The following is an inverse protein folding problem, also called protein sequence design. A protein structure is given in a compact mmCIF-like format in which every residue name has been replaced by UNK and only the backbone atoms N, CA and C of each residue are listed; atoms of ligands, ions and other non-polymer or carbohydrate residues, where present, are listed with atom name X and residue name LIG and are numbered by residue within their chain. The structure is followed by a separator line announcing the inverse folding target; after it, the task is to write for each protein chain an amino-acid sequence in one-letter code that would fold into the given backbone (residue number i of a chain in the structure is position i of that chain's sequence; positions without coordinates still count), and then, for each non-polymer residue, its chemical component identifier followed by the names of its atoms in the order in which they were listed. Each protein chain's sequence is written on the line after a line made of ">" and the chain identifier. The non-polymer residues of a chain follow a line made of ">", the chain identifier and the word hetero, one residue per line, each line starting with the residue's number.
data_IF_729875700258
#
_entry.id   IF_729875700258
#
_cell.length_a   1.000
_cell.length_b   1.000
_cell.length_c   1.000
_cell.angle_alpha   90.00
_cell.angle_beta   90.00
_cell.angle_gamma   90.00
#
_symmetry.space_group_name_H-M   'P 1'
#
loop_
_entity.id
_entity.type
_entity.pdbx_description
1 polymer ?
#
# COMPACT_ATOMS: atom_id res chain seq x y z
N UNK A 1 -66.58 5.24 32.74
CA UNK A 1 -66.05 3.54 32.55
C UNK A 1 -65.04 3.52 34.27
N UNK A 2 -65.70 2.41 34.84
CA UNK A 2 -64.61 1.83 35.89
C UNK A 2 -63.26 1.85 35.57
N UNK A 3 -62.40 2.17 36.49
CA UNK A 3 -61.09 2.09 36.09
C UNK A 3 -61.05 0.72 36.74
N UNK A 4 -59.89 -0.32 36.20
CA UNK A 4 -59.81 -2.08 36.11
C UNK A 4 -58.68 -1.58 37.86
N UNK A 5 -59.17 -2.92 38.49
CA UNK A 5 -58.48 -2.68 39.66
C UNK A 5 -57.34 -3.98 39.11
N UNK A 6 -56.30 -4.59 39.59
CA UNK A 6 -55.02 -4.48 39.79
C UNK A 6 -54.98 -5.92 39.18
N UNK A 7 -55.98 -6.48 39.59
CA UNK A 7 -56.18 -8.18 39.29
C UNK A 7 -56.83 -8.25 37.79
N UNK A 8 -58.10 -7.68 37.78
CA UNK A 8 -58.46 -7.44 36.81
C UNK A 8 -58.04 -7.02 35.43
N UNK A 9 -56.84 -6.50 35.53
CA UNK A 9 -55.86 -5.98 34.71
C UNK A 9 -55.13 -7.23 34.07
N UNK A 10 -54.37 -7.53 35.48
CA UNK A 10 -53.54 -9.05 34.71
C UNK A 10 -54.74 -10.44 34.64
N UNK A 11 -55.34 -10.63 34.83
CA UNK A 11 -56.47 -11.49 34.12
C UNK A 11 -56.73 -11.14 32.61
N UNK A 12 -57.05 -9.89 32.41
CA UNK A 12 -57.61 -9.34 30.82
C UNK A 12 -55.93 -9.49 30.10
N UNK A 13 -54.50 -9.17 30.78
CA UNK A 13 -54.01 -9.42 29.85
C UNK A 13 -53.27 -10.84 29.46
N UNK A 14 -53.12 -11.58 30.73
CA UNK A 14 -52.91 -13.00 30.83
C UNK A 14 -53.96 -13.84 29.60
N UNK A 15 -55.11 -13.38 29.66
CA UNK A 15 -56.12 -14.06 28.73
C UNK A 15 -56.10 -13.65 27.19
N UNK A 16 -55.55 -12.81 26.49
CA UNK A 16 -55.12 -12.49 25.99
C UNK A 16 -53.41 -12.83 25.45
N UNK A 17 -52.72 -12.65 26.46
CA UNK A 17 -51.77 -13.64 25.57
C UNK A 17 -50.97 -14.04 27.20
N UNK A 18 -50.85 -15.78 26.71
CA UNK A 18 -50.58 -16.61 28.26
C UNK A 18 -49.35 -16.92 28.31
N UNK A 19 -48.37 -16.34 27.72
CA UNK A 19 -47.16 -16.49 27.73
C UNK A 19 -46.27 -15.35 28.65
N UNK A 20 -47.04 -14.45 28.26
CA UNK A 20 -46.93 -12.57 29.63
C UNK A 20 -46.47 -13.54 30.84
N UNK A 21 -47.12 -14.46 30.93
CA UNK A 21 -46.77 -15.35 32.73
C UNK A 21 -45.69 -15.35 32.69
N UNK A 22 -44.96 -16.33 31.43
CA UNK A 22 -43.63 -16.95 31.71
C UNK A 22 -42.61 -15.86 31.41
N UNK A 23 -43.08 -14.73 30.66
CA UNK A 23 -42.28 -13.85 30.36
C UNK A 23 -41.89 -12.82 31.68
N UNK A 24 -42.63 -12.52 32.02
CA UNK A 24 -42.36 -11.07 33.36
C UNK A 24 -42.96 -11.59 34.92
N UNK A 25 -42.23 -11.00 35.47
CA UNK A 25 -42.82 -10.90 36.77
C UNK A 25 -43.65 -9.76 37.27
N UNK A 26 -45.05 -9.93 37.66
CA UNK A 26 -46.11 -8.69 38.22
C UNK A 26 -46.12 -8.28 39.47
N UNK A 27 -44.71 -8.92 40.67
CA UNK A 27 -45.13 -8.41 42.21
C UNK A 27 -44.76 -7.14 42.60
N UNK A 28 -44.44 -6.09 41.31
CA UNK A 28 -43.97 -4.57 42.00
C UNK A 28 -45.01 -3.84 40.81
N UNK A 29 -46.64 -4.70 40.38
CA UNK A 29 -47.29 -4.00 38.93
C UNK A 29 -48.10 -3.73 39.99
N UNK A 30 -47.75 -2.04 39.85
CA UNK A 30 -49.20 -1.25 40.59
C UNK A 30 -50.17 -0.62 39.25
N UNK A 31 -50.54 -0.97 38.57
CA UNK A 31 -51.91 -0.63 38.14
C UNK A 31 -52.60 0.83 38.46
N UNK A 32 -52.73 1.68 38.11
CA UNK A 32 -53.40 2.77 37.95
C UNK A 32 -54.45 3.59 36.86
N UNK A 33 -53.73 2.96 35.89
CA UNK A 33 -54.68 3.23 34.86
C UNK A 33 -53.92 3.21 33.22
N UNK A 34 -54.32 3.20 32.16
CA UNK A 34 -53.87 2.91 31.04
C UNK A 34 -53.13 3.96 30.40
N UNK A 35 -52.72 4.85 31.02
CA UNK A 35 -52.23 6.19 30.68
C UNK A 35 -51.19 6.03 31.57
N UNK A 36 -50.77 5.82 32.66
CA UNK A 36 -49.86 5.20 33.75
C UNK A 36 -48.91 4.19 33.02
N UNK A 37 -47.43 4.70 34.07
CA UNK A 37 -46.32 2.87 33.42
C UNK A 37 -46.69 2.40 34.69
N UNK A 38 -46.52 1.17 34.35
CA UNK A 38 -46.83 0.03 35.57
C UNK A 38 -44.98 -0.58 35.71
N UNK A 39 -44.32 -1.33 36.36
CA UNK A 39 -43.46 -1.89 37.01
C UNK A 39 -43.65 -3.11 36.53
N UNK A 40 -42.87 -4.09 35.58
CA UNK A 40 -42.28 -5.53 35.38
C UNK A 40 -41.32 -5.98 35.82
N UNK A 41 -40.69 -7.23 36.20
CA UNK A 41 -39.54 -7.48 35.95
C UNK A 41 -39.11 -8.81 34.87
N UNK A 42 -38.34 -8.57 34.00
CA UNK A 42 -38.38 -9.76 32.90
C UNK A 42 -37.96 -10.88 33.47
N UNK A 43 -38.64 -11.96 33.54
CA UNK A 43 -38.20 -12.86 33.82
C UNK A 43 -36.53 -13.82 33.43
N UNK A 44 -36.43 -13.51 32.07
CA UNK A 44 -35.73 -13.94 31.37
C UNK A 44 -34.05 -13.05 32.06
N UNK A 45 -33.72 -11.95 31.93
CA UNK A 45 -32.63 -11.05 32.33
C UNK A 45 -32.92 -10.53 34.23
N UNK A 46 -33.85 -10.84 34.73
CA UNK A 46 -34.17 -10.63 36.38
C UNK A 46 -33.76 -9.03 35.90
N UNK A 47 -34.36 -8.40 35.36
CA UNK A 47 -34.33 -6.87 35.42
C UNK A 47 -35.51 -6.06 35.26
N UNK A 48 -35.57 -5.26 36.33
CA UNK A 48 -36.95 -4.22 36.13
C UNK A 48 -37.31 -3.25 35.14
N UNK A 49 -38.12 -2.94 34.46
CA UNK A 49 -38.65 -1.93 33.57
C UNK A 49 -39.77 -1.45 33.88
N UNK A 50 -39.99 -0.55 33.17
CA UNK A 50 -41.56 0.35 33.16
C UNK A 50 -41.90 0.80 32.06
N UNK A 51 -43.39 0.18 31.45
CA UNK A 51 -44.14 0.65 30.62
C UNK A 51 -45.45 0.72 30.64
N UNK A 52 -46.10 2.11 29.81
CA UNK A 52 -47.15 2.16 29.66
C UNK A 52 -48.50 0.81 29.47
N UNK A 53 -49.05 1.00 30.56
CA UNK A 53 -50.33 -0.18 30.69
C UNK A 53 -50.76 -0.10 29.55
N UNK A 54 -51.48 0.74 28.85
CA UNK A 54 -51.96 0.84 27.22
C UNK A 54 -50.85 0.20 26.26
N UNK A 55 -49.92 0.51 26.60
CA UNK A 55 -48.25 -0.32 25.53
C UNK A 55 -48.41 -1.79 25.85
N UNK A 56 -48.26 -2.21 26.93
CA UNK A 56 -48.36 -3.51 27.16
C UNK A 56 -49.93 -4.53 26.46
N UNK A 57 -50.70 -3.79 26.87
CA UNK A 57 -52.05 -4.34 26.49
C UNK A 57 -51.97 -4.24 24.68
N UNK A 58 -51.58 -3.23 24.01
CA UNK A 58 -51.81 -3.00 22.38
C UNK A 58 -50.39 -4.18 22.10
N UNK A 59 -49.35 -4.43 22.45
CA UNK A 59 -48.35 -5.22 22.42
C UNK A 59 -48.99 -6.95 22.84
N UNK A 60 -49.47 -7.35 23.77
CA UNK A 60 -50.31 -8.59 23.98
C UNK A 60 -51.13 -9.13 22.34
N UNK A 61 -52.04 -8.09 22.13
CA UNK A 61 -52.85 -7.99 21.46
C UNK A 61 -52.30 -8.44 20.21
N UNK A 62 -51.04 -7.72 19.17
CA UNK A 62 -50.30 -7.41 18.38
C UNK A 62 -49.69 -8.81 18.54
N UNK A 63 -49.04 -9.21 19.30
CA UNK A 63 -48.22 -10.39 19.23
C UNK A 63 -49.03 -12.09 18.50
N UNK A 64 -49.95 -12.09 19.55
CA UNK A 64 -50.81 -12.92 18.72
C UNK A 64 -51.26 -12.71 17.52
N UNK A 65 -52.12 -11.22 17.42
CA UNK A 65 -52.68 -11.50 15.45
C UNK A 65 -51.56 -11.57 14.83
N UNK A 66 -50.89 -10.93 15.30
CA UNK A 66 -49.88 -10.88 13.88
C UNK A 66 -48.36 -11.84 13.92
N UNK A 67 -48.57 -13.04 15.10
CA UNK A 67 -47.87 -14.41 15.23
C UNK A 67 -46.55 -13.90 14.83
N UNK A 68 -46.14 -12.63 15.74
CA UNK A 68 -44.97 -11.89 16.01
C UNK A 68 -44.51 -12.14 17.59
N UNK A 69 -43.27 -11.52 17.97
CA UNK A 69 -42.68 -11.22 19.51
C UNK A 69 -42.32 -9.67 19.28
N UNK A 70 -43.02 -8.90 20.10
CA UNK A 70 -42.78 -7.44 20.13
C UNK A 70 -42.13 -7.02 21.62
N UNK A 71 -42.53 -7.52 22.54
CA UNK A 71 -42.22 -6.91 23.96
C UNK A 71 -41.44 -8.06 24.76
N UNK A 72 -40.14 -7.85 24.76
CA UNK A 72 -38.80 -8.89 25.69
C UNK A 72 -39.41 -8.75 26.98
N UNK A 73 -39.85 -7.83 27.47
CA UNK A 73 -39.92 -7.55 28.93
C UNK A 73 -39.06 -6.35 28.92
N UNK A 74 -37.22 -6.31 28.70
CA UNK A 74 -36.47 -5.28 28.76
C UNK A 74 -35.86 -5.23 27.45
N UNK A 75 -34.57 -4.07 27.10
CA UNK A 75 -34.04 -3.40 26.51
C UNK A 75 -33.35 -4.50 25.59
N UNK A 76 -32.95 -5.84 26.47
CA UNK A 76 -31.87 -6.76 25.70
C UNK A 76 -32.96 -7.83 25.42
N UNK A 77 -33.64 -7.89 25.95
CA UNK A 77 -34.93 -8.93 25.11
C UNK A 77 -35.58 -8.39 23.80
N UNK A 78 -35.53 -6.89 24.25
CA UNK A 78 -36.10 -6.11 23.15
C UNK A 78 -35.43 -5.93 21.60
N UNK A 79 -33.89 -5.95 22.37
CA UNK A 79 -32.98 -6.00 21.47
C UNK A 79 -32.93 -7.05 20.36
N UNK A 80 -32.82 -8.40 20.75
CA UNK A 80 -32.72 -9.92 20.59
C UNK A 80 -34.14 -10.04 19.50
N UNK A 81 -35.27 -9.70 20.42
CA UNK A 81 -36.48 -10.17 19.29
C UNK A 81 -36.39 -8.85 18.20
N UNK A 82 -35.89 -7.66 17.61
CA UNK A 82 -35.61 -6.88 17.01
C UNK A 82 -34.30 -7.68 15.97
N UNK A 83 -33.09 -8.07 16.60
CA UNK A 83 -32.44 -8.56 15.78
C UNK A 83 -33.00 -9.71 14.86
N UNK A 84 -33.69 -10.47 15.87
CA UNK A 84 -34.83 -11.92 15.20
C UNK A 84 -35.48 -11.85 13.81
N UNK A 85 -36.08 -10.52 14.31
CA UNK A 85 -37.40 -10.02 13.32
C UNK A 85 -36.57 -9.96 11.71
N UNK A 86 -35.62 -8.83 12.02
CA UNK A 86 -34.49 -8.33 11.24
C UNK A 86 -34.22 -10.05 10.30
N UNK A 87 -33.95 -11.27 11.01
CA UNK A 87 -33.27 -12.25 10.33
C UNK A 87 -34.63 -13.00 9.65
N UNK A 88 -35.62 -13.00 9.68
CA UNK A 88 -37.01 -13.29 9.43
C UNK A 88 -37.53 -13.03 7.94
N UNK A 89 -37.24 -11.89 7.51
CA UNK A 89 -37.72 -11.29 6.10
C UNK A 89 -36.67 -11.09 5.14
N UNK A 90 -35.24 -11.54 5.16
CA UNK A 90 -34.40 -11.35 4.57
C UNK A 90 -34.35 -11.33 3.03
N UNK A 91 -35.57 -12.55 2.76
CA UNK A 91 -35.59 -13.07 1.07
C UNK A 91 -36.39 -11.73 0.11
N UNK A 92 -37.48 -10.93 1.15
CA UNK A 92 -38.02 -10.11 0.27
C UNK A 92 -37.40 -8.65 -0.22
N UNK A 93 -36.37 -8.36 1.19
CA UNK A 93 -35.97 -7.11 0.65
C UNK A 93 -34.73 -6.59 -0.06
N UNK A 94 -35.64 -6.10 -1.44
CA UNK A 94 -34.73 -5.54 -2.44
C UNK A 94 -34.61 -3.96 -2.56
N UNK A 95 -33.53 -3.48 -2.97
CA UNK A 95 -33.57 -1.61 -2.97
C UNK A 95 -34.72 -1.23 -4.00
N UNK A 96 -35.26 -0.20 -3.94
CA UNK A 96 -36.67 0.48 -4.87
C UNK A 96 -36.57 0.44 -6.18
N UNK A 97 -35.08 0.64 -6.44
CA UNK A 97 -34.88 0.44 -7.84
C UNK A 97 -33.83 -0.90 -8.50
N UNK A 98 -34.30 -2.08 -7.92
CA UNK A 98 -33.78 -3.54 -8.14
C UNK A 98 -33.42 -3.55 -9.63
N UNK A 99 -32.26 -4.36 -9.79
CA UNK A 99 -32.44 -4.75 -11.25
C UNK A 99 -31.23 -6.24 -11.63
N UNK A 100 -31.55 -6.77 -12.36
CA UNK A 100 -30.37 -7.99 -12.32
C UNK A 100 -29.00 -7.51 -13.03
N UNK A 101 -29.01 -6.54 -13.55
CA UNK A 101 -28.00 -6.16 -14.36
C UNK A 101 -27.21 -5.13 -13.72
N UNK A 102 -27.55 -4.06 -12.73
CA UNK A 102 -26.91 -3.37 -11.91
C UNK A 102 -26.84 -3.87 -10.34
N UNK A 103 -27.15 -4.53 -10.09
CA UNK A 103 -27.30 -5.03 -8.25
C UNK A 103 -26.86 -6.61 -8.40
N UNK A 104 -26.01 -6.93 -8.07
CA UNK A 104 -25.27 -8.14 -7.27
C UNK A 104 -24.83 -8.87 -6.12
N UNK A 105 -24.95 -9.63 -5.71
CA UNK A 105 -24.65 -10.11 -4.33
C UNK A 105 -23.49 -10.46 -3.96
N UNK A 106 -23.20 -9.99 -3.08
CA UNK A 106 -21.15 -9.45 -2.57
C UNK A 106 -21.21 -11.46 -2.32
N UNK A 107 -20.24 -11.76 -2.64
CA UNK A 107 -19.99 -13.28 -2.22
C UNK A 107 -18.69 -13.32 -0.86
N UNK A 108 -19.28 -14.07 -0.21
CA UNK A 108 -19.27 -14.49 0.97
C UNK A 108 -19.53 -13.41 2.19
N UNK A 109 -20.69 -12.72 1.53
CA UNK A 109 -21.32 -11.58 2.20
C UNK A 109 -23.43 -11.63 1.71
N UNK A 110 -23.81 -12.81 1.79
CA UNK A 110 -25.01 -13.32 0.82
C UNK A 110 -26.25 -12.12 1.42
N UNK A 111 -26.43 -11.79 2.12
CA UNK A 111 -27.04 -10.79 3.09
C UNK A 111 -26.74 -9.24 2.40
N UNK A 112 -26.62 -9.13 1.93
CA UNK A 112 -25.83 -7.91 1.13
C UNK A 112 -26.25 -7.81 -0.98
N UNK A 113 -26.48 -6.40 -1.13
CA UNK A 113 -25.96 -6.36 -2.29
C UNK A 113 -25.30 -5.59 -2.76
N UNK A 114 -24.05 -5.20 -3.73
CA UNK A 114 -23.87 -3.97 -4.28
C UNK A 114 -24.13 -3.26 -5.99
N UNK A 115 -24.43 -2.47 -5.88
CA UNK A 115 -24.53 -1.69 -7.26
C UNK A 115 -23.17 -1.39 -7.74
N UNK A 116 -23.40 -1.38 -9.44
CA UNK A 116 -21.88 -1.33 -10.26
C UNK A 116 -21.57 0.74 -9.90
N UNK A 117 -22.73 1.41 -9.27
CA UNK A 117 -21.53 2.78 -8.79
C UNK A 117 -21.40 2.54 -7.76
N UNK A 118 -21.42 1.48 -6.28
CA UNK A 118 -20.76 1.25 -5.21
C UNK A 118 -21.43 1.29 -4.16
N UNK A 119 -23.04 1.52 -4.25
CA UNK A 119 -24.04 1.62 -3.51
C UNK A 119 -24.42 0.70 -2.74
N UNK A 120 -24.49 -0.04 -1.30
CA UNK A 120 -24.42 -1.77 -0.90
C UNK A 120 -25.88 -1.13 -0.19
N UNK A 121 -26.91 -2.29 -0.58
CA UNK A 121 -27.74 -2.30 0.50
C UNK A 121 -27.75 -3.81 1.51
N UNK A 122 -28.27 -3.13 2.26
CA UNK A 122 -28.25 -4.69 3.19
C UNK A 122 -29.99 -5.13 3.53
N UNK A 123 -29.83 -6.74 3.10
CA UNK A 123 -31.68 -7.42 3.34
C UNK A 123 -31.91 -7.06 4.89
N UNK A 124 -30.49 -7.03 5.47
CA UNK A 124 -31.00 -7.39 7.01
C UNK A 124 -31.71 -5.97 7.34
N UNK A 125 -31.27 -4.65 7.34
CA UNK A 125 -31.72 -3.32 7.80
C UNK A 125 -32.37 -2.86 6.98
N UNK A 126 -32.98 -3.79 5.80
CA UNK A 126 -33.42 -3.21 4.66
C UNK A 126 -33.16 -1.49 4.37
N UNK A 127 -32.14 -1.47 4.34
CA UNK A 127 -31.50 -0.10 3.87
C UNK A 127 -30.15 -0.31 3.16
N UNK A 128 -30.20 1.28 2.49
CA UNK A 128 -28.54 1.73 2.08
C UNK A 128 -27.74 1.83 3.45
N UNK A 129 -26.42 1.03 3.43
CA UNK A 129 -25.43 1.18 4.49
C UNK A 129 -24.60 2.59 3.93
N UNK A 130 -24.21 3.21 4.88
CA UNK A 130 -23.41 4.34 4.63
C UNK A 130 -22.15 4.08 4.61
N UNK A 131 -20.96 4.07 3.69
CA UNK A 131 -19.72 3.83 3.41
C UNK A 131 -19.25 5.22 4.11
N UNK A 132 -17.87 5.47 4.01
CA UNK A 132 -16.90 6.20 4.27
C UNK A 132 -15.81 6.07 3.56
N UNK A 133 -15.44 7.00 3.41
CA UNK A 133 -13.26 7.35 3.16
C UNK A 133 -12.84 7.23 4.02
N UNK A 134 -11.74 6.22 4.34
CA UNK A 134 -10.52 6.00 4.81
C UNK A 134 -9.02 6.49 4.94
N UNK A 135 -8.28 6.38 6.11
CA UNK A 135 -7.18 7.82 6.08
C UNK A 135 -6.52 7.57 5.22
N UNK A 136 -6.72 6.63 3.93
CA UNK A 136 -5.85 6.17 2.71
C UNK A 136 -6.37 6.61 1.81
N UNK A 137 -7.65 7.35 1.51
CA UNK A 137 -8.70 7.71 1.06
C UNK A 137 -9.34 7.05 0.19
N UNK A 138 -9.89 5.47 0.40
CA UNK A 138 -10.63 4.30 0.17
C UNK A 138 -11.99 4.36 0.74
N UNK A 139 -13.15 4.50 -0.56
CA UNK A 139 -14.28 4.71 0.16
C UNK A 139 -14.49 3.18 0.71
N UNK A 140 -15.23 2.55 2.25
CA UNK A 140 -14.82 1.59 2.94
C UNK A 140 -16.59 1.44 3.14
N UNK A 141 -17.03 0.28 3.13
CA UNK A 141 -18.24 -0.22 4.14
C UNK A 141 -17.97 -1.30 5.29
N UNK A 142 -18.83 -1.09 6.33
CA UNK A 142 -18.82 -2.15 7.08
C UNK A 142 -20.09 -3.29 6.92
N UNK A 143 -19.40 -4.30 6.52
CA UNK A 143 -20.31 -5.80 6.35
C UNK A 143 -20.20 -6.87 7.72
N UNK A 144 -21.91 -7.00 8.29
CA UNK A 144 -21.36 -7.73 8.85
C UNK A 144 -22.34 -8.99 8.58
N UNK A 145 -21.13 -10.37 8.95
CA UNK A 145 -21.34 -11.63 8.50
C UNK A 145 -21.87 -12.72 9.60
N UNK A 146 -23.39 -12.46 9.34
CA UNK A 146 -23.76 -13.80 10.39
C UNK A 146 -23.56 -15.01 10.85
N UNK A 147 -22.44 -16.12 9.57
CA UNK A 147 -21.87 -17.18 9.95
C UNK A 147 -20.94 -16.92 11.15
N UNK A 148 -19.99 -15.89 10.92
CA UNK A 148 -19.31 -15.83 11.84
C UNK A 148 -19.37 -15.04 12.89
N UNK A 149 -20.36 -13.93 12.80
CA UNK A 149 -20.38 -13.09 14.16
C UNK A 149 -20.03 -11.96 13.69
N UNK A 150 -19.14 -11.32 13.16
CA UNK A 150 -18.12 -10.40 13.26
C UNK A 150 -18.30 -9.33 12.19
N UNK A 151 -18.09 -8.21 11.89
CA UNK A 151 -18.14 -6.78 11.54
C UNK A 151 -16.74 -7.05 10.41
N UNK A 152 -16.76 -7.16 9.15
CA UNK A 152 -15.76 -6.90 8.43
C UNK A 152 -15.77 -5.65 7.68
N UNK A 153 -14.47 -4.69 7.88
CA UNK A 153 -14.48 -4.05 6.59
C UNK A 153 -13.50 -4.08 5.53
N UNK A 154 -14.79 -3.72 4.54
CA UNK A 154 -14.20 -4.42 2.91
C UNK A 154 -14.64 -3.10 1.96
N UNK A 155 -13.02 -2.82 1.04
CA UNK A 155 -13.06 -1.80 0.23
C UNK A 155 -14.05 -1.69 -0.97
N UNK A 156 -14.99 -0.29 -1.05
CA UNK A 156 -16.20 -1.14 -2.04
C UNK A 156 -15.70 -0.69 -3.45
N UNK A 157 -14.62 -0.48 -3.70
CA UNK A 157 -14.11 -0.70 -5.17
C UNK A 157 -13.92 -1.71 -5.80
N UNK A 158 -13.47 -2.90 -4.51
CA UNK A 158 -12.90 -4.33 -4.65
C UNK A 158 -14.52 -5.13 -5.26
N UNK A 159 -15.17 -4.86 -4.33
CA UNK A 159 -16.67 -5.55 -4.25
C UNK A 159 -17.26 -4.79 -5.65
N UNK A 160 -17.10 -4.12 -6.10
CA UNK A 160 -17.68 -3.21 -7.14
C UNK A 160 -16.22 -4.15 -8.39
N UNK A 161 -15.07 -4.12 -8.09
CA UNK A 161 -14.89 -4.99 -9.20
C UNK A 161 -14.69 -6.73 -9.65
N UNK A 162 -14.69 -7.12 -8.13
CA UNK A 162 -15.31 -8.22 -8.37
C UNK A 162 -16.87 -8.53 -9.00
N UNK A 163 -17.72 -7.82 -8.32
CA UNK A 163 -19.39 -7.90 -9.02
C UNK A 163 -19.17 -7.46 -10.83
N UNK A 164 -18.94 -6.53 -11.32
CA UNK A 164 -19.42 -5.63 -12.58
C UNK A 164 -18.00 -5.95 -13.27
N UNK A 165 -16.74 -5.96 -13.08
CA UNK A 165 -15.44 -5.83 -13.73
C UNK A 165 -14.74 -6.73 -14.31
N UNK A 166 -14.96 -7.09 -15.64
CA UNK A 166 -14.22 -8.25 -16.15
C UNK A 166 -13.00 -8.63 -15.78
N UNK A 167 -12.68 -9.74 -15.51
CA UNK A 167 -10.98 -10.17 -14.81
C UNK A 167 -10.35 -11.88 -15.53
N UNK A 168 -10.26 -11.03 -17.21
CA UNK A 168 -9.88 -12.72 -17.94
C UNK A 168 -9.07 -13.33 -17.66
N UNK A 169 -7.98 -12.74 -16.47
CA UNK A 169 -6.67 -13.39 -15.90
C UNK A 169 -6.24 -13.27 -14.73
N UNK A 170 -7.06 -13.64 -13.52
CA UNK A 170 -7.08 -13.26 -12.19
C UNK A 170 -5.66 -13.33 -11.83
N UNK A 171 -5.15 -14.62 -12.22
CA UNK A 171 -4.17 -15.27 -11.47
C UNK A 171 -2.93 -13.76 -12.06
N UNK A 172 -2.87 -12.93 -12.77
CA UNK A 172 -2.01 -12.34 -13.11
C UNK A 172 -2.42 -10.58 -12.73
N UNK A 173 -3.61 -10.55 -13.00
CA UNK A 173 -4.05 -9.02 -12.26
C UNK A 173 -5.23 -9.25 -11.08
N UNK A 174 -4.37 -9.32 -9.88
CA UNK A 174 -5.29 -9.74 -8.65
C UNK A 174 -5.25 -7.87 -8.17
N UNK A 175 -4.82 -6.93 -8.59
CA UNK A 175 -4.99 -6.09 -7.89
C UNK A 175 -6.14 -4.82 -8.58
N UNK A 176 -7.16 -3.88 -7.82
CA UNK A 176 -8.28 -2.84 -8.88
C UNK A 176 -7.69 -1.76 -8.83
N UNK A 177 -7.19 -0.97 -10.01
CA UNK A 177 -6.81 0.65 -9.47
C UNK A 177 -8.47 1.14 -10.39
N UNK A 178 -7.98 2.44 -9.68
CA UNK A 178 -8.82 3.61 -10.48
C UNK A 178 -8.06 4.07 -11.44
N UNK A 179 -8.87 4.17 -12.42
CA UNK A 179 -8.34 5.19 -13.51
C UNK A 179 -8.26 6.74 -13.64
N UNK A 180 -9.11 7.23 -13.01
CA UNK A 180 -8.54 8.64 -12.73
C UNK A 180 -7.97 8.85 -11.20
N UNK A 181 -7.58 8.27 -10.91
CA UNK A 181 -6.95 8.14 -9.63
C UNK A 181 -7.21 8.87 -8.04
N UNK A 182 -8.86 8.94 -8.38
CA UNK A 182 -9.93 8.86 -7.07
C UNK A 182 -10.40 7.98 -6.51
N UNK A 183 -9.29 7.49 -5.37
CA UNK A 183 -9.71 6.19 -4.67
C UNK A 183 -10.79 6.19 -4.03
N UNK A 184 -11.41 7.50 -3.57
CA UNK A 184 -12.83 7.58 -3.11
C UNK A 184 -14.16 7.36 -4.40
N UNK A 185 -13.75 7.25 -5.57
CA UNK A 185 -14.86 7.00 -6.89
C UNK A 185 -14.96 5.45 -7.28
N UNK A 186 -15.68 4.58 -6.49
CA UNK A 186 -15.79 2.92 -7.05
C UNK A 186 -16.80 2.66 -8.23
N UNK A 187 -17.18 3.72 -9.36
CA UNK A 187 -17.80 3.30 -10.23
C UNK A 187 -17.06 2.59 -11.20
N UNK A 188 -17.99 1.35 -11.30
CA UNK A 188 -17.29 -0.17 -12.24
C UNK A 188 -16.35 0.63 -13.86
N UNK A 189 -16.74 1.38 -13.85
CA UNK A 189 -16.58 2.09 -15.72
C UNK A 189 -15.12 2.52 -15.14
N UNK A 190 -15.09 3.09 -14.00
CA UNK A 190 -13.62 3.57 -13.52
C UNK A 190 -12.72 3.02 -13.37
N UNK A 191 -12.85 1.62 -12.49
CA UNK A 191 -12.26 0.28 -12.29
C UNK A 191 -11.36 -0.60 -13.06
N UNK A 192 -10.33 -0.95 -13.01
CA UNK A 192 -9.65 -1.70 -13.74
C UNK A 192 -8.93 -3.04 -12.85
N UNK A 193 -8.70 -4.29 -13.76
CA UNK A 193 -7.93 -4.76 -12.73
C UNK A 193 -6.56 -5.19 -13.56
N UNK A 194 -5.34 -4.76 -12.68
CA UNK A 194 -3.97 -4.68 -13.20
C UNK A 194 -3.41 -5.58 -12.18
N UNK A 195 -2.00 -5.72 -12.77
CA UNK A 195 -0.62 -6.59 -11.57
C UNK A 195 -0.16 -5.04 -10.51
N UNK A 196 0.62 -5.79 -10.22
CA UNK A 196 1.47 -4.89 -9.51
C UNK A 196 2.36 -3.64 -9.99
N UNK A 197 2.98 -4.00 -11.26
CA UNK A 197 3.82 -3.29 -12.21
C UNK A 197 2.50 -2.20 -12.77
N UNK A 198 1.94 -2.49 -13.13
CA UNK A 198 0.35 -1.65 -13.58
C UNK A 198 0.20 -1.02 -12.91
N UNK A 199 -0.53 -1.15 -11.35
CA UNK A 199 -0.66 -0.10 -10.49
C UNK A 199 0.62 0.96 -10.32
N UNK A 200 1.70 0.46 -10.22
CA UNK A 200 2.78 1.51 -9.73
C UNK A 200 3.05 2.63 -10.71
N UNK A 201 2.93 1.86 -11.94
CA UNK A 201 3.44 2.70 -13.39
C UNK A 201 2.18 3.98 -13.75
N UNK A 202 0.96 3.83 -13.17
CA UNK A 202 -0.66 4.41 -13.00
C UNK A 202 0.00 5.14 -12.20
N UNK A 203 0.46 5.15 -10.54
CA UNK A 203 0.72 5.97 -9.67
C UNK A 203 1.47 7.06 -10.50
N UNK A 204 2.55 6.48 -10.58
CA UNK A 204 3.79 7.04 -11.29
C UNK A 204 3.48 8.55 -12.36
N UNK A 205 2.71 8.23 -13.18
CA UNK A 205 1.84 9.07 -14.23
C UNK A 205 1.05 10.33 -13.34
N UNK A 206 0.30 9.89 -12.22
CA UNK A 206 -0.64 10.11 -12.00
C UNK A 206 -0.08 11.14 -10.39
N UNK A 207 1.10 12.07 -10.39
CA UNK A 207 1.17 12.54 -9.54
C UNK A 207 0.72 13.09 -7.84
N UNK A 208 -0.55 13.39 -8.76
CA UNK A 208 -1.40 14.20 -7.33
C UNK A 208 -2.13 13.20 -6.31
N UNK A 209 -1.89 11.96 -6.89
CA UNK A 209 -2.04 10.48 -6.07
C UNK A 209 -1.18 10.34 -5.04
N UNK A 210 0.45 11.12 -4.75
CA UNK A 210 0.74 10.45 -3.92
C UNK A 210 0.32 11.32 -2.83
N UNK A 211 0.36 11.13 -1.55
CA UNK A 211 -0.53 12.26 -0.15
C UNK A 211 0.26 13.19 -0.69
N UNK A 212 -0.13 14.68 -0.42
CA UNK A 212 0.88 15.89 -0.34
C UNK A 212 1.86 15.86 0.66
N UNK A 213 3.27 15.30 -0.04
CA UNK A 213 4.43 15.03 0.82
C UNK A 213 4.76 16.06 1.50
N UNK A 214 4.26 16.33 2.96
CA UNK A 214 4.79 17.40 4.06
C UNK A 214 6.01 17.86 3.32
N UNK A 215 5.55 19.55 3.08
CA UNK A 215 7.09 20.15 2.60
C UNK A 215 7.87 19.70 3.39
N UNK A 216 8.97 18.97 2.99
CA UNK A 216 10.00 18.65 4.34
C UNK A 216 10.48 19.57 3.65
N UNK A 217 10.58 20.98 4.88
CA UNK A 217 11.20 21.76 5.27
C UNK A 217 12.70 21.05 4.51
N UNK A 218 13.07 21.43 3.44
CA UNK A 218 14.35 21.39 2.64
C UNK A 218 15.18 22.46 3.35
N UNK A 219 15.73 22.84 5.14
CA UNK A 219 17.20 23.31 5.41
C UNK A 219 17.73 23.33 3.96
N UNK A 220 18.01 24.53 3.56
CA UNK A 220 19.21 24.82 2.47
C UNK A 220 20.26 24.79 3.93
N UNK A 221 20.93 23.38 3.89
CA UNK A 221 22.42 23.45 4.40
C UNK A 221 23.38 24.22 3.49
N UNK A 222 23.24 25.24 4.03
CA UNK A 222 24.64 25.88 3.51
C UNK A 222 26.18 24.69 3.46
N UNK A 223 26.34 24.84 2.35
CA UNK A 223 27.60 24.33 2.16
C UNK A 223 28.44 23.74 3.48
N UNK A 224 28.67 22.54 3.67
CA UNK A 224 30.49 21.92 4.25
C UNK A 224 30.90 22.24 5.69
N UNK A 225 29.96 21.79 7.08
CA UNK A 225 30.58 21.19 7.73
C UNK A 225 30.90 19.59 7.49
N UNK A 226 31.65 19.10 8.23
CA UNK A 226 31.93 17.63 8.50
C UNK A 226 31.52 17.60 9.78
N UNK A 227 30.25 16.36 9.81
CA UNK A 227 29.85 16.53 11.18
C UNK A 227 29.77 14.85 11.60
N UNK A 228 30.33 14.61 12.96
CA UNK A 228 30.66 13.41 13.27
C UNK A 228 29.65 13.22 14.64
N UNK A 229 29.02 11.57 14.12
CA UNK A 229 28.56 10.59 15.10
C UNK A 229 29.60 9.75 15.58
N UNK A 230 29.27 9.27 16.91
CA UNK A 230 30.05 8.29 17.54
C UNK A 230 29.01 6.83 17.16
N UNK A 231 29.66 5.64 16.29
CA UNK A 231 28.92 4.75 16.58
C UNK A 231 29.10 4.19 17.47
N UNK A 232 27.43 4.28 18.61
CA UNK A 232 27.21 3.25 19.63
C UNK A 232 26.30 2.63 19.07
N UNK A 233 25.25 1.76 20.13
CA UNK A 233 26.63 1.06 21.12
C UNK A 233 27.37 -0.09 20.40
N UNK A 234 27.52 -0.13 19.03
CA UNK A 234 27.84 -1.25 18.35
C UNK A 234 29.50 -1.47 18.32
N UNK A 235 30.05 0.24 18.39
CA UNK A 235 31.61 0.22 17.99
C UNK A 235 31.58 1.55 19.07
N UNK A 236 32.25 1.22 20.13
CA UNK A 236 32.44 2.68 21.19
C UNK A 236 33.95 2.74 20.73
N UNK A 237 34.31 4.52 20.50
CA UNK A 237 35.22 5.06 20.22
C UNK A 237 35.58 4.92 18.97
N UNK A 238 34.86 4.76 18.37
CA UNK A 238 34.88 5.00 16.73
C UNK A 238 33.84 5.75 16.14
N UNK A 239 34.05 6.93 15.42
CA UNK A 239 33.21 7.85 14.87
C UNK A 239 33.10 7.81 13.35
N UNK A 240 31.50 8.26 12.93
CA UNK A 240 31.70 8.42 11.23
C UNK A 240 30.92 9.91 10.98
N UNK A 241 32.17 10.15 10.07
CA UNK A 241 31.41 11.79 9.12
C UNK A 241 30.22 11.67 7.91
N UNK A 242 29.12 12.20 8.07
CA UNK A 242 27.86 12.71 7.09
C UNK A 242 28.98 12.90 5.37
N UNK A 243 30.13 12.69 5.34
CA UNK A 243 30.85 12.72 4.19
C UNK A 243 31.23 11.34 4.08
N UNK A 244 31.41 10.47 4.68
CA UNK A 244 31.52 9.24 5.21
C UNK A 244 33.42 8.55 5.31
N UNK A 245 33.70 9.69 6.34
CA UNK A 245 34.97 9.75 7.11
C UNK A 245 34.85 8.66 8.17
N UNK A 246 35.60 7.97 8.38
CA UNK A 246 36.01 7.17 9.69
C UNK A 246 37.24 6.97 10.37
N UNK A 247 37.32 7.65 12.17
CA UNK A 247 38.10 7.96 12.77
C UNK A 247 38.02 6.94 14.06
N UNK A 248 39.32 6.75 14.85
CA UNK A 248 38.77 5.48 16.22
C UNK A 248 39.88 7.33 16.96
N UNK A 249 39.14 6.86 18.10
CA UNK A 249 40.19 7.40 19.26
C UNK A 249 40.31 6.34 20.37
N UNK A 250 40.99 5.44 19.75
CA UNK A 250 41.32 4.40 20.98
C UNK A 250 42.64 4.09 20.65
N UNK A 251 43.24 3.64 22.14
CA UNK A 251 44.88 3.63 21.90
C UNK A 251 45.27 2.36 21.58
N UNK A 252 46.36 2.76 20.84
CA UNK A 252 46.72 1.88 19.89
C UNK A 252 47.49 0.12 20.24
N UNK A 253 47.55 0.15 20.59
CA UNK A 253 47.78 -1.24 22.11
C UNK A 253 47.02 -1.44 23.86
N UNK A 254 45.63 -1.06 23.76
CA UNK A 254 44.89 -0.85 24.64
C UNK A 254 45.30 -1.48 26.21
N UNK A 255 46.70 -0.49 26.30
CA UNK A 255 46.88 -0.34 27.51
C UNK A 255 46.46 0.93 28.21
N UNK A 256 46.49 1.30 29.76
CA UNK A 256 45.51 2.15 29.88
C UNK A 256 46.08 3.44 30.25
N UNK A 257 47.51 3.83 29.98
CA UNK A 257 47.81 4.39 30.02
C UNK A 257 48.76 5.18 28.88
N UNK A 258 48.20 4.89 27.60
CA UNK A 258 48.64 5.28 26.24
C UNK A 258 48.02 6.74 25.98
N UNK A 259 48.35 7.24 25.41
CA UNK A 259 47.70 8.53 25.29
C UNK A 259 46.70 8.47 23.86
N UNK A 260 45.47 8.63 23.98
CA UNK A 260 44.31 8.55 22.97
C UNK A 260 44.51 9.83 21.79
N UNK A 261 45.05 9.12 20.54
CA UNK A 261 45.79 9.47 19.69
C UNK A 261 44.18 9.31 18.05
N UNK A 262 43.91 10.77 18.03
CA UNK A 262 43.02 10.15 16.46
C UNK A 262 43.65 9.89 15.67
N UNK A 263 42.92 9.06 14.69
CA UNK A 263 43.56 8.28 13.68
C UNK A 263 42.10 8.10 12.93
N UNK A 264 42.39 8.50 11.69
CA UNK A 264 41.98 8.86 10.66
C UNK A 264 41.65 7.28 10.01
N UNK A 265 40.46 6.13 9.96
CA UNK A 265 40.70 4.94 9.25
C UNK A 265 40.72 4.86 7.65
N UNK A 266 41.99 4.11 7.08
CA UNK A 266 41.94 3.73 5.94
C UNK A 266 40.31 3.17 4.99
N UNK A 267 40.22 3.46 4.37
CA UNK A 267 38.88 3.35 3.49
C UNK A 267 39.28 2.23 2.46
N UNK A 268 38.70 1.09 2.63
CA UNK A 268 39.34 -0.02 1.28
C UNK A 268 37.80 -0.42 0.66
N UNK A 269 38.04 -0.72 -0.16
CA UNK A 269 37.18 -1.45 -0.95
C UNK A 269 36.91 -2.89 -0.53
N UNK A 270 35.75 -3.17 -0.51
CA UNK A 270 35.36 -4.57 0.61
C UNK A 270 36.02 -6.10 -0.09
N UNK A 271 35.90 -5.86 -1.71
CA UNK A 271 36.86 -6.98 -2.41
C UNK A 271 37.32 -6.32 -3.80
N UNK A 272 37.77 -7.36 -4.37
CA UNK A 272 37.83 -7.10 -5.91
C UNK A 272 36.72 -7.36 -6.41
N UNK A 273 35.63 -7.68 -5.79
CA UNK A 273 33.95 -8.09 -6.61
C UNK A 273 32.86 -6.91 -5.95
N UNK A 274 33.68 -6.25 -4.76
CA UNK A 274 32.33 -5.17 -4.13
C UNK A 274 33.25 -4.01 -3.89
N UNK A 275 32.79 -2.99 -4.79
CA UNK A 275 32.95 -1.52 -5.18
C UNK A 275 32.65 -0.58 -4.42
N UNK A 276 32.19 -0.99 -3.20
CA UNK A 276 31.61 0.13 -2.04
C UNK A 276 32.77 -0.28 -0.92
N UNK A 277 33.82 0.97 -0.65
CA UNK A 277 34.09 1.70 0.58
C UNK A 277 33.54 1.00 2.00
N UNK A 278 34.69 0.30 2.60
CA UNK A 278 34.72 -0.31 3.47
C UNK A 278 35.71 -0.10 4.90
N UNK A 279 35.58 -0.08 5.54
CA UNK A 279 36.12 -0.16 7.00
C UNK A 279 36.13 -0.61 8.38
N UNK A 280 37.22 -1.09 8.87
CA UNK A 280 37.73 -2.04 9.67
C UNK A 280 37.05 -2.03 10.94
N UNK A 281 36.26 -1.88 11.57
CA UNK A 281 36.07 -1.67 13.15
C UNK A 281 36.04 -2.99 14.64
N UNK A 282 36.50 -2.84 15.38
CA UNK A 282 36.75 -3.56 16.52
C UNK A 282 35.48 -3.41 17.42
N UNK A 283 34.50 -4.45 17.74
CA UNK A 283 32.96 -4.43 19.16
C UNK A 283 34.20 -4.07 20.44
N UNK A 284 33.20 -3.78 21.51
CA UNK A 284 33.35 -4.21 22.78
C UNK A 284 34.30 -5.28 23.21
N UNK A 285 33.64 -6.34 22.79
CA UNK A 285 34.40 -7.83 23.03
C UNK A 285 35.35 -8.13 21.81
N UNK A 286 36.46 -6.94 21.23
CA UNK A 286 37.34 -6.74 20.59
C UNK A 286 37.13 -7.72 19.37
N UNK A 287 36.11 -8.05 19.20
CA UNK A 287 35.80 -8.86 17.75
C UNK A 287 36.13 -8.03 16.35
N UNK A 288 36.53 -8.38 15.55
CA UNK A 288 36.85 -7.49 14.05
C UNK A 288 35.64 -7.73 13.30
N UNK A 289 35.00 -6.55 12.78
CA UNK A 289 34.22 -6.33 11.91
C UNK A 289 33.94 -5.39 10.60
N UNK A 290 34.14 -5.72 9.44
CA UNK A 290 34.21 -5.02 8.19
C UNK A 290 32.86 -4.07 7.89
N UNK A 291 32.69 -2.93 8.03
CA UNK A 291 31.16 -2.53 7.78
C UNK A 291 31.36 -1.12 6.56
N UNK A 292 30.58 -1.61 5.66
CA UNK A 292 30.33 -0.23 4.72
C UNK A 292 30.02 0.87 5.09
N UNK A 293 30.85 1.85 4.27
CA UNK A 293 30.48 3.13 4.45
C UNK A 293 29.01 3.65 4.33
N UNK A 294 28.81 3.71 3.60
CA UNK A 294 27.36 4.74 3.75
C UNK A 294 26.31 3.40 4.12
N UNK A 295 26.52 2.62 4.50
CA UNK A 295 25.71 1.59 5.52
C UNK A 295 25.81 2.60 7.12
N UNK A 296 27.02 2.97 7.35
CA UNK A 296 27.59 3.61 8.92
C UNK A 296 26.61 5.22 8.30
N UNK A 297 26.81 5.64 7.27
CA UNK A 297 26.75 6.85 7.08
C UNK A 297 25.35 7.66 7.48
N UNK A 298 24.41 6.18 6.49
CA UNK A 298 22.66 6.59 6.47
C UNK A 298 22.53 6.36 7.76
N UNK A 299 22.78 4.88 8.30
CA UNK A 299 22.22 4.61 9.73
C UNK A 299 22.35 5.62 11.09
N UNK A 300 23.72 6.15 10.85
CA UNK A 300 24.19 6.95 12.10
C UNK A 300 23.60 8.65 11.96
N UNK A 301 23.25 9.23 10.74
CA UNK A 301 23.43 10.70 10.29
C UNK A 301 22.00 10.73 9.84
N UNK A 302 21.32 9.40 8.90
CA UNK A 302 19.81 9.56 8.61
C UNK A 302 18.84 9.07 9.41
N UNK A 303 18.93 9.33 11.01
CA UNK A 303 17.55 9.31 12.03
C UNK A 303 16.22 8.53 11.47
N UNK A 304 15.93 7.91 10.46
CA UNK A 304 14.91 7.80 10.08
C UNK A 304 13.82 7.06 11.27
N UNK A 305 12.12 7.79 10.87
CA UNK A 305 11.56 6.95 12.26
C UNK A 305 10.74 5.81 12.06
N UNK A 306 10.78 4.91 10.55
CA UNK A 306 10.13 4.29 10.16
C UNK A 306 10.92 2.83 10.00
N UNK A 307 10.49 1.53 10.19
CA UNK A 307 10.95 0.70 9.48
C UNK A 307 11.92 0.45 8.27
N UNK A 308 13.13 0.23 8.56
CA UNK A 308 14.28 0.21 6.95
C UNK A 308 14.69 -1.17 7.31
N UNK A 309 13.68 -2.46 7.74
CA UNK A 309 14.60 -3.99 7.76
C UNK A 309 14.11 -4.42 6.01
N UNK A 310 13.35 -4.06 5.13
CA UNK A 310 13.45 -4.85 4.11
C UNK A 310 13.81 -3.68 2.92
N UNK A 311 14.53 -2.40 3.56
CA UNK A 311 15.04 -1.44 2.29
C UNK A 311 16.34 -1.59 2.16
N UNK A 312 17.01 -0.76 1.23
CA UNK A 312 18.45 -1.07 0.52
C UNK A 312 18.98 0.18 1.08
N UNK A 313 20.27 0.51 0.65
CA UNK A 313 21.05 1.70 0.68
C UNK A 313 21.35 2.18 -0.90
N UNK A 314 20.16 3.67 -1.33
CA UNK A 314 20.99 3.82 -3.31
C UNK A 314 22.38 4.40 -3.22
N UNK A 315 22.67 5.27 -4.03
CA UNK A 315 23.73 5.94 -4.22
C UNK A 315 23.11 6.74 -5.26
N UNK A 316 22.63 7.80 -5.33
CA UNK A 316 21.61 9.13 -6.11
C UNK A 316 22.77 9.18 -7.76
N UNK A 317 24.21 9.73 -7.41
CA UNK A 317 24.80 9.69 -8.03
C UNK A 317 25.60 7.99 -9.08
N UNK A 318 24.86 6.93 -8.12
CA UNK A 318 26.03 5.81 -8.70
C UNK A 318 26.83 5.54 -8.97
N UNK A 319 28.08 6.46 -7.75
CA UNK A 319 29.09 6.64 -7.22
C UNK A 319 29.38 6.09 -6.16
N UNK A 320 29.85 4.48 -6.24
CA UNK A 320 29.89 4.08 -4.98
C UNK A 320 30.75 4.50 -3.36
N UNK A 321 31.92 5.61 -4.59
CA UNK A 321 32.61 5.56 -3.61
C UNK A 321 32.44 7.33 -2.72
N UNK A 322 30.86 7.67 -3.70
CA UNK A 322 30.31 9.01 -2.98
C UNK A 322 29.79 8.70 -1.73
N UNK A 323 29.98 8.50 -0.48
CA UNK A 323 29.46 7.79 0.75
C UNK A 323 28.97 9.50 1.41
N UNK A 324 28.75 10.51 1.30
CA UNK A 324 27.81 11.93 1.83
C UNK A 324 26.49 11.59 1.32
N UNK A 325 26.00 11.49 3.06
CA UNK A 325 24.76 11.13 3.22
C UNK A 325 23.46 11.90 2.41
N UNK A 326 23.92 13.04 1.46
CA UNK A 326 23.20 13.75 0.83
C UNK A 326 22.97 12.93 -0.55
N UNK A 327 23.82 12.08 -0.89
CA UNK A 327 24.12 11.21 -2.28
C UNK A 327 23.28 10.11 -1.64
N UNK A 328 23.12 9.56 -0.28
CA UNK A 328 23.01 8.26 0.09
C UNK A 328 21.21 8.55 0.20
N UNK A 329 20.39 7.37 -0.07
CA UNK A 329 18.79 7.28 0.23
C UNK A 329 18.36 5.83 0.78
N UNK A 330 17.34 5.37 1.57
CA UNK A 330 16.60 4.16 1.98
C UNK A 330 15.81 3.82 0.86
N UNK A 331 15.63 2.73 -0.29
CA UNK A 331 14.86 2.86 -1.53
C UNK A 331 14.66 1.00 -0.91
N UNK A 332 13.39 0.55 -1.55
CA UNK A 332 12.98 -0.47 -1.78
C UNK A 332 14.23 -1.45 -2.95
N UNK A 333 14.30 -2.74 -3.57
CA UNK A 333 14.80 -3.13 -3.85
C UNK A 333 14.47 -3.15 -5.65
N UNK A 334 13.17 -3.15 -5.83
CA UNK A 334 12.54 -2.29 -7.28
C UNK A 334 13.09 -1.03 -7.48
N UNK A 335 13.12 -0.65 -6.96
CA UNK A 335 13.30 0.87 -7.12
C UNK A 335 14.54 1.02 -7.33
N UNK A 336 15.76 0.56 -6.76
CA UNK A 336 17.58 0.38 -7.04
C UNK A 336 17.14 0.18 -8.50
N UNK A 337 16.68 -1.26 -8.86
CA UNK A 337 16.88 -1.97 -9.85
C UNK A 337 16.64 -1.38 -10.91
N UNK A 338 15.43 -1.00 -11.18
CA UNK A 338 14.73 0.15 -12.00
C UNK A 338 16.01 1.06 -12.54
N UNK A 339 16.64 1.53 -11.52
CA UNK A 339 17.62 2.78 -11.72
C UNK A 339 18.32 2.72 -12.43
N UNK A 340 18.98 1.46 -11.70
CA UNK A 340 20.51 0.61 -12.60
C UNK A 340 19.92 0.32 -13.65
N UNK A 341 18.81 0.12 -14.37
CA UNK A 341 18.50 -0.22 -15.54
C UNK A 341 18.53 0.76 -16.70
N UNK A 342 18.15 1.95 -16.17
CA UNK A 342 17.72 3.44 -16.55
C UNK A 342 18.86 4.49 -16.86
N UNK A 343 20.16 4.13 -16.20
CA UNK A 343 21.51 4.79 -15.66
C UNK A 343 22.59 3.83 -17.16
N UNK A 344 21.97 2.11 -16.99
CA UNK A 344 22.29 1.28 -17.91
C UNK A 344 23.59 0.92 -17.32
N UNK A 345 24.00 0.86 -15.86
CA UNK A 345 24.26 0.43 -15.06
C UNK A 345 24.48 -1.14 -14.68
N UNK A 346 23.54 -1.84 -15.24
CA UNK A 346 22.51 -3.37 -14.52
C UNK A 346 23.63 -4.27 -14.53
N UNK A 347 24.69 -4.60 -15.69
CA UNK A 347 25.06 -5.59 -15.68
C UNK A 347 26.64 -5.98 -14.88
N UNK A 348 26.47 -6.87 -13.91
CA UNK A 348 27.56 -7.73 -13.36
C UNK A 348 28.77 -8.36 -14.30
N UNK A 349 28.91 -8.34 -15.47
CA UNK A 349 29.81 -9.20 -16.16
C UNK A 349 30.98 -8.48 -16.45
N UNK A 350 30.67 -7.42 -16.62
CA UNK A 350 32.14 -6.10 -17.40
C UNK A 350 32.41 -4.95 -16.40
N UNK A 351 32.90 -5.45 -15.61
CA UNK A 351 33.52 -4.31 -14.16
C UNK A 351 34.75 -3.41 -14.85
N UNK A 352 35.21 -3.68 -15.81
CA UNK A 352 35.96 -3.10 -16.97
C UNK A 352 35.86 -2.74 -18.09
N UNK A 353 34.88 -1.61 -18.54
CA UNK A 353 35.40 -0.75 -19.31
C UNK A 353 34.47 0.49 -19.39
N UNK A 354 34.91 1.40 -19.66
CA UNK A 354 34.16 2.82 -19.28
C UNK A 354 32.77 2.40 -20.18
N UNK A 355 31.90 4.02 -20.79
CA UNK A 355 30.92 4.47 -21.52
C UNK A 355 31.43 4.01 -22.70
N UNK A 356 32.00 2.74 -23.23
CA UNK A 356 32.84 2.09 -24.06
C UNK A 356 32.37 1.76 -25.60
N UNK A 357 31.68 2.58 -26.06
CA UNK A 357 30.72 2.48 -27.17
C UNK A 357 30.28 3.86 -27.96
N UNK A 358 30.37 4.88 -27.28
CA UNK A 358 31.22 6.22 -27.79
C UNK A 358 32.96 6.44 -28.37
N UNK A 359 32.89 6.55 -28.95
CA UNK A 359 34.27 6.81 -29.57
C UNK A 359 34.37 8.44 -30.02
N UNK A 360 35.47 9.13 -30.05
CA UNK A 360 35.85 9.72 -30.44
C UNK A 360 35.97 9.90 -31.83
N UNK A 361 36.05 10.69 -32.38
CA UNK A 361 35.97 10.99 -34.25
C UNK A 361 36.78 12.10 -34.58
N UNK A 362 38.08 12.35 -35.15
CA UNK A 362 38.40 13.47 -36.25
C UNK A 362 37.72 13.51 -37.08
N UNK A 363 37.05 15.02 -37.35
CA UNK A 363 35.83 14.72 -38.36
C UNK A 363 36.51 16.22 -39.39
N UNK A 364 37.11 16.46 -40.67
CA UNK A 364 37.03 17.45 -41.31
C UNK A 364 38.63 17.56 -41.53
N UNK A 365 39.05 17.97 -42.97
CA UNK A 365 40.55 18.51 -42.96
C UNK A 365 40.33 19.74 -42.33
N UNK A 366 42.05 19.90 -41.75
CA UNK A 366 42.17 21.24 -41.22
C UNK A 366 41.64 22.55 -41.85
N UNK A 367 41.24 22.78 -41.38
CA UNK A 367 40.82 24.14 -41.55
C UNK A 367 42.45 25.07 -42.08
N UNK A 368 42.77 25.26 -42.96
CA UNK A 368 43.74 26.67 -43.49
C UNK A 368 43.75 27.87 -42.64
N UNK A 369 42.70 28.31 -42.30
CA UNK A 369 42.74 29.29 -42.02
C UNK A 369 42.83 29.77 -40.20
N UNK A 370 42.07 28.20 -39.99
CA UNK A 370 42.23 28.60 -38.19
C UNK A 370 42.92 27.41 -37.34
N UNK A 371 43.45 26.31 -38.17
CA UNK A 371 43.60 25.34 -37.75
C UNK A 371 43.37 24.51 -36.43
N UNK A 372 41.93 24.54 -35.94
CA UNK A 372 41.37 24.10 -35.40
C UNK A 372 40.89 22.79 -35.90
N UNK A 373 41.14 21.92 -34.96
CA UNK A 373 40.83 20.63 -34.96
C UNK A 373 39.64 19.95 -34.40
N UNK A 374 37.89 20.10 -35.52
CA UNK A 374 36.70 19.35 -34.56
C UNK A 374 36.69 17.84 -34.34
N UNK A 375 36.73 17.79 -32.93
CA UNK A 375 36.38 16.37 -32.38
C UNK A 375 34.75 16.26 -32.73
N UNK A 376 34.38 15.00 -33.03
CA UNK A 376 33.18 14.90 -33.04
C UNK A 376 32.75 13.06 -32.35
N UNK A 377 32.09 13.19 -31.52
CA UNK A 377 31.53 11.57 -30.61
C UNK A 377 30.66 11.00 -31.63
N UNK A 378 31.47 9.68 -31.77
CA UNK A 378 31.00 8.63 -32.87
C UNK A 378 29.83 7.85 -31.99
N UNK A 379 29.05 7.50 -32.63
CA UNK A 379 28.06 6.30 -31.94
C UNK A 379 28.31 5.08 -32.69
N UNK A 380 28.65 4.23 -32.98
CA UNK A 380 28.38 3.19 -33.68
C UNK A 380 27.78 1.86 -33.32
N UNK A 381 26.30 1.60 -33.88
CA UNK A 381 25.93 0.28 -33.03
C UNK A 381 25.34 -0.63 -34.18
N UNK A 382 25.41 -1.83 -34.60
CA UNK A 382 25.01 -2.77 -35.47
C UNK A 382 23.28 -3.05 -34.88
N UNK A 383 22.29 -2.73 -35.57
CA UNK A 383 21.38 -3.20 -35.56
C UNK A 383 21.07 -4.16 -36.72
N UNK A 384 20.35 -5.73 -36.10
CA UNK A 384 19.85 -6.41 -36.75
C UNK A 384 20.55 -6.74 -38.71
N UNK A 385 21.54 -6.71 -37.94
CA UNK A 385 22.32 -6.60 -39.50
C UNK A 385 22.78 -5.19 -40.05
N UNK A 386 22.23 -4.36 -39.99
CA UNK A 386 22.53 -2.73 -40.11
C UNK A 386 23.54 -2.47 -39.50
N UNK A 387 24.67 -1.17 -39.88
CA UNK A 387 25.68 -0.54 -39.14
C UNK A 387 25.04 0.52 -38.93
N UNK A 388 24.60 0.87 -37.98
CA UNK A 388 24.51 2.85 -37.68
C UNK A 388 25.22 3.44 -37.13
N UNK A 389 25.94 4.67 -37.59
CA UNK A 389 26.91 5.35 -37.20
C UNK A 389 26.30 6.64 -37.17
N UNK A 390 26.24 7.27 -35.94
CA UNK A 390 25.69 8.64 -35.60
C UNK A 390 27.07 9.60 -34.95
N UNK A 391 27.12 10.77 -35.39
CA UNK A 391 27.92 11.77 -34.96
C UNK A 391 27.23 12.69 -33.47
N UNK A 392 27.94 13.90 -32.98
CA UNK A 392 27.66 14.41 -31.67
C UNK A 392 28.44 15.28 -30.92
N UNK A 393 28.57 16.59 -31.81
CA UNK A 393 29.36 17.89 -31.14
C UNK A 393 29.75 17.74 -29.30
N UNK A 394 28.74 17.52 -28.63
CA UNK A 394 28.67 17.14 -27.04
C UNK A 394 29.00 15.51 -26.42
N UNK A 395 29.56 14.93 -25.08
CA UNK A 395 29.37 13.94 -25.06
C UNK A 395 28.04 13.49 -24.34
N UNK A 396 26.86 14.32 -23.83
CA UNK A 396 25.64 14.47 -23.80
C UNK A 396 24.69 13.73 -24.58
N UNK A 397 24.79 14.36 -26.00
CA UNK A 397 24.62 14.31 -26.71
C UNK A 397 24.84 12.84 -27.77
N UNK A 398 25.77 12.29 -27.76
CA UNK A 398 26.42 11.08 -27.68
C UNK A 398 25.51 9.85 -27.24
N UNK A 399 25.69 10.10 -25.75
CA UNK A 399 25.01 9.76 -24.60
C UNK A 399 23.50 9.46 -25.02
N UNK A 400 22.99 10.43 -25.39
CA UNK A 400 21.37 10.47 -25.78
C UNK A 400 21.15 10.06 -26.87
N UNK A 401 21.48 9.66 -28.12
CA UNK A 401 21.89 8.71 -29.39
C UNK A 401 22.11 7.49 -29.35
N UNK A 402 22.61 7.44 -28.10
CA UNK A 402 23.53 5.81 -27.44
C UNK A 402 21.73 5.18 -27.58
N UNK A 403 20.98 5.85 -26.11
CA UNK A 403 19.68 5.34 -25.58
C UNK A 403 18.80 5.07 -26.66
N UNK A 404 18.62 6.47 -27.70
CA UNK A 404 17.54 5.63 -28.70
C UNK A 404 17.85 4.95 -29.62
N UNK A 405 19.45 4.34 -29.64
CA UNK A 405 19.38 3.54 -30.47
C UNK A 405 19.46 2.06 -30.22
N UNK A 406 19.80 1.83 -28.78
CA UNK A 406 19.15 0.15 -27.61
C UNK A 406 18.14 0.73 -28.32
N UNK A 407 17.09 1.29 -27.89
CA UNK A 407 15.33 1.34 -27.49
C UNK A 407 15.38 1.03 -28.98
N UNK A 408 15.15 1.38 -30.15
CA UNK A 408 15.12 0.69 -31.80
C UNK A 408 15.40 -0.27 -31.98
N UNK A 409 16.82 -0.63 -30.98
CA UNK A 409 17.59 -2.28 -31.24
C UNK A 409 16.65 -3.32 -30.15
N UNK A 410 16.23 -2.49 -29.26
CA UNK A 410 15.15 -3.49 -28.46
C UNK A 410 13.74 -3.98 -29.02
N UNK A 411 12.93 -2.92 -29.55
CA UNK A 411 11.77 -3.14 -30.36
C UNK A 411 12.43 -3.62 -31.66
N UNK A 412 12.96 -3.60 -32.52
CA UNK A 412 13.60 -4.43 -33.52
C UNK A 412 13.60 -5.59 -33.39
N UNK A 413 14.53 -6.15 -32.17
CA UNK A 413 14.34 -7.29 -31.95
C UNK A 413 13.46 -7.82 -31.55
N UNK A 414 12.40 -7.44 -30.86
CA UNK A 414 10.93 -7.55 -30.39
C UNK A 414 10.10 -8.77 -31.29
N UNK A 415 9.78 -7.38 -32.55
CA UNK A 415 9.17 -7.59 -34.14
C UNK A 415 9.56 -8.81 -33.87
N UNK A 416 11.39 -9.28 -34.56
CA UNK A 416 11.69 -10.02 -34.82
C UNK A 416 11.34 -11.77 -34.35
N UNK A 417 11.05 -11.50 -32.92
CA UNK A 417 10.66 -12.43 -31.97
C UNK A 417 9.32 -12.83 -32.51
N UNK A 418 8.35 -12.04 -32.19
CA UNK A 418 6.93 -11.98 -32.58
C UNK A 418 6.61 -12.45 -33.81
N UNK A 419 7.75 -12.37 -35.17
CA UNK A 419 7.47 -13.08 -36.37
C UNK A 419 8.01 -14.75 -36.44
N UNK A 420 9.05 -14.83 -35.62
CA UNK A 420 9.24 -16.68 -34.94
C UNK A 420 10.72 -16.39 -35.43
N UNK A 421 11.47 -15.47 -35.60
CA UNK A 421 12.29 -14.77 -36.20
C UNK A 421 13.14 -15.07 -34.94
N UNK A 422 14.13 -15.49 -34.46
CA UNK A 422 15.06 -15.92 -33.24
C UNK A 422 16.39 -14.97 -33.45
N UNK A 423 16.20 -13.75 -33.20
CA UNK A 423 17.60 -13.16 -33.31
C UNK A 423 19.13 -13.92 -32.90
N UNK A 424 20.19 -14.32 -33.72
CA UNK A 424 21.23 -15.43 -33.27
C UNK A 424 22.39 -15.11 -32.52
N UNK A 425 22.25 -14.16 -31.61
CA UNK A 425 22.95 -13.45 -30.67
C UNK A 425 22.34 -12.48 -29.80
N UNK A 426 22.29 -12.65 -28.04
CA UNK A 426 22.88 -12.04 -27.11
C UNK A 426 22.00 -12.70 -26.03
N UNK A 427 23.35 -13.05 -25.49
CA UNK A 427 23.22 -13.33 -23.76
C UNK A 427 22.11 -12.07 -23.25
N UNK A 428 21.34 -12.14 -23.24
CA UNK A 428 20.47 -11.20 -22.45
C UNK A 428 19.16 -12.72 -21.85
N UNK A 429 19.50 -13.12 -20.51
CA UNK A 429 18.80 -14.17 -19.69
C UNK A 429 17.12 -13.21 -19.63
N UNK A 430 16.91 -12.96 -20.65
CA UNK A 430 15.60 -12.17 -20.65
C UNK A 430 14.48 -12.66 -21.56
N UNK A 431 13.48 -13.03 -21.22
CA UNK A 431 12.53 -14.05 -21.37
C UNK A 431 11.74 -13.08 -22.05
N UNK A 432 11.99 -13.12 -23.41
CA UNK A 432 11.14 -11.97 -24.65
C UNK A 432 9.11 -12.12 -23.94
N UNK A 433 8.94 -12.76 -23.45
CA UNK A 433 7.58 -13.12 -23.04
C UNK A 433 6.83 -12.02 -21.94
N UNK A 434 8.05 -11.66 -21.34
CA UNK A 434 7.93 -10.42 -20.30
C UNK A 434 8.34 -9.06 -20.82
N UNK A 435 8.32 -8.81 -22.00
CA UNK A 435 8.41 -7.52 -22.93
C UNK A 435 7.83 -7.04 -23.59
N UNK A 436 6.11 -7.34 -23.91
CA UNK A 436 5.48 -7.43 -24.39
C UNK A 436 4.41 -6.27 -23.78
N UNK A 437 5.08 -5.29 -22.86
CA UNK A 437 3.97 -3.66 -22.33
C UNK A 437 4.67 -2.47 -22.33
N UNK A 438 6.16 -2.47 -22.77
CA UNK A 438 7.38 -1.98 -23.03
C UNK A 438 7.45 -1.40 -23.84
N UNK A 439 7.72 -2.23 -25.00
CA UNK A 439 8.11 -1.86 -26.48
C UNK A 439 6.66 -1.26 -27.10
N UNK A 440 5.43 -1.81 -26.60
CA UNK A 440 4.13 -1.04 -27.24
C UNK A 440 3.78 0.58 -27.03
N UNK A 441 5.07 0.82 -25.92
CA UNK A 441 4.88 1.91 -25.28
C UNK A 441 5.43 3.25 -25.75
N UNK A 442 6.60 2.49 -26.24
CA UNK A 442 7.68 3.20 -26.83
C UNK A 442 7.72 2.78 -28.76
#
# INVERSE_FOLDING_TARGET
>A
MKKLTNEEFLDKIWSINPSYKERFCYELCLYTGMKNKIKLTCKKHNCLFEILASNHFRNAKREIKENILLSGGCNECISCIRKANIYKNNDKHLPENYNENDWKNIEGFEDYYINNKGDIWSKLSNKLLKSYVNESGYLVATLYKRTTKKNHKKRVHILVAEGFVNNPNPELYNIVNHKDGNRANPLYTNLEWVNRSGNAKHAHKNPENYKKVRAVILNKVNTDNEHWEEILPDFPGYFVSNFGNVKSFLSSNGHPNTVKREKQLRKNNSSKKHDHLSVGLRSKKRKYYRKQIHSLVIQYHLKVKYDTSDMIIDHKDNNKQNNYIGNLEWVNYHINTQRAMIDGCWNRKDRKQNVSHIRYIKWGCRSKKTNVQKFKYHVCMKISGIKINRFADTKEEAIQMKKELYAIMIITNYIKYKKGIYPKYYKLNVNFKDIDNEIKLL
#
